data_IF_992034014812
#
_entry.id   IF_992034014812
#
_cell.length_a   1.000
_cell.length_b   1.000
_cell.length_c   1.000
_cell.angle_alpha   90.00
_cell.angle_beta   90.00
_cell.angle_gamma   90.00
#
_symmetry.space_group_name_H-M   'P 1'
#
loop_
_entity.id
_entity.type
_entity.pdbx_description
1 polymer ?
#
# COMPACT_ATOMS: atom_id res chain seq x y z
N UNK A 1 3.61 -9.10 -31.84
CA UNK A 1 2.96 -8.69 -30.74
C UNK A 1 3.27 -7.83 -30.28
N UNK A 2 2.63 -6.89 -29.68
CA UNK A 2 2.83 -5.17 -29.48
C UNK A 2 2.47 -5.59 -27.80
N UNK A 3 3.51 -5.14 -27.15
CA UNK A 3 3.33 -5.32 -25.67
C UNK A 3 2.15 -4.25 -25.32
N UNK A 4 1.70 -4.63 -23.93
CA UNK A 4 0.51 -4.05 -23.29
C UNK A 4 1.37 -2.92 -23.01
N UNK A 5 2.34 -2.97 -22.81
CA UNK A 5 2.86 -1.78 -22.15
C UNK A 5 4.03 -1.44 -22.82
N UNK A 6 4.15 -0.39 -22.60
CA UNK A 6 4.95 1.01 -23.29
C UNK A 6 6.21 1.30 -22.80
N UNK A 7 7.28 1.71 -22.49
CA UNK A 7 8.37 2.21 -21.75
C UNK A 7 7.73 4.05 -21.92
N UNK A 8 7.02 4.31 -22.91
CA UNK A 8 7.04 5.65 -22.81
C UNK A 8 5.39 6.06 -22.50
N UNK A 9 4.57 5.03 -21.88
CA UNK A 9 3.27 4.70 -21.52
C UNK A 9 3.77 5.18 -19.64
N UNK A 10 3.18 6.11 -19.52
CA UNK A 10 3.26 5.85 -18.00
C UNK A 10 2.07 5.38 -17.37
N UNK A 11 1.97 4.24 -16.69
CA UNK A 11 0.90 4.04 -15.43
C UNK A 11 1.24 4.24 -14.16
N UNK A 12 0.44 3.50 -13.57
CA UNK A 12 0.38 3.36 -12.17
C UNK A 12 1.54 2.52 -11.43
N UNK A 13 1.82 1.63 -12.49
CA UNK A 13 3.15 0.45 -11.99
C UNK A 13 4.32 1.57 -11.73
N UNK A 14 4.57 2.61 -12.25
CA UNK A 14 5.92 3.68 -12.38
C UNK A 14 6.41 4.01 -11.24
N UNK A 15 5.03 4.08 -10.26
CA UNK A 15 5.17 4.94 -9.52
C UNK A 15 5.41 4.08 -8.37
N UNK A 16 6.86 4.54 -7.32
CA UNK A 16 7.69 4.22 -5.87
C UNK A 16 6.18 3.76 -5.16
N UNK A 17 5.46 4.59 -5.34
CA UNK A 17 4.42 4.32 -3.91
C UNK A 17 3.77 3.29 -4.25
N UNK A 18 3.19 2.58 -5.39
CA UNK A 18 2.56 1.43 -6.05
C UNK A 18 3.21 0.63 -5.83
N UNK A 19 4.79 0.58 -5.95
CA UNK A 19 5.49 -0.97 -6.09
C UNK A 19 5.42 -0.68 -4.35
N UNK A 20 6.18 -0.26 -3.95
CA UNK A 20 6.24 -0.35 -2.20
C UNK A 20 5.10 -0.96 -1.57
N UNK A 21 3.85 -0.50 -2.13
CA UNK A 21 2.11 -0.77 -1.87
C UNK A 21 2.08 -2.29 -2.25
N UNK A 22 2.52 -2.96 -3.23
CA UNK A 22 2.46 -3.75 -4.34
C UNK A 22 3.02 -5.34 -3.68
N UNK A 23 4.09 -5.04 -2.61
CA UNK A 23 5.26 -5.57 -2.07
C UNK A 23 4.38 -6.05 -0.82
N UNK A 24 3.91 -5.07 0.03
CA UNK A 24 3.26 -4.98 1.00
C UNK A 24 2.02 -5.93 1.30
N UNK A 25 1.36 -6.22 -0.11
CA UNK A 25 -0.34 -6.32 0.14
C UNK A 25 0.13 -8.01 -0.58
N UNK A 26 0.93 -8.20 -1.50
CA UNK A 26 1.07 -9.72 -1.69
C UNK A 26 2.07 -10.18 -0.29
N UNK A 27 3.01 -9.58 0.34
CA UNK A 27 3.92 -10.17 1.45
C UNK A 27 2.24 -10.54 2.43
N UNK A 28 1.82 -9.36 3.02
CA UNK A 28 0.72 -9.69 3.56
C UNK A 28 -0.73 -10.80 3.20
N UNK A 29 -0.78 -10.84 2.24
CA UNK A 29 -1.66 -12.19 1.27
C UNK A 29 -0.86 -13.41 2.10
N UNK A 30 0.59 -13.65 1.55
CA UNK A 30 1.21 -14.77 1.80
C UNK A 30 1.20 -15.02 3.13
N UNK A 31 1.99 -14.05 4.46
CA UNK A 31 1.43 -14.30 5.57
C UNK A 31 0.21 -15.07 6.21
N UNK A 32 -0.71 -14.29 5.44
CA UNK A 32 -1.80 -14.86 6.06
C UNK A 32 -2.60 -16.01 5.76
N UNK A 33 -2.16 -16.58 4.70
CA UNK A 33 -1.92 -17.77 4.04
C UNK A 33 -1.68 -19.03 5.01
N UNK A 34 -0.52 -18.39 5.75
CA UNK A 34 0.27 -19.41 6.46
C UNK A 34 -0.12 -19.33 7.82
N UNK A 35 -0.19 -18.03 8.61
CA UNK A 35 -0.09 -17.48 9.59
C UNK A 35 -1.41 -17.30 10.34
N UNK A 36 -2.64 -17.72 9.38
CA UNK A 36 -3.95 -17.45 10.09
C UNK A 36 -4.11 -18.05 10.90
N UNK A 37 -5.25 -17.80 12.30
CA UNK A 37 -5.83 -18.22 13.13
C UNK A 37 -6.50 -17.64 13.76
N UNK A 38 -7.61 -18.69 14.35
CA UNK A 38 -8.91 -17.50 14.59
C UNK A 38 -8.79 -16.16 15.93
N UNK A 39 -7.84 -16.56 16.04
CA UNK A 39 -7.24 -15.33 17.39
C UNK A 39 -7.29 -14.06 16.94
N UNK A 40 -6.44 -14.24 15.77
CA UNK A 40 -5.77 -13.48 15.27
C UNK A 40 -6.59 -12.87 13.35
N UNK A 41 -7.86 -13.10 13.47
CA UNK A 41 -8.29 -13.13 12.32
C UNK A 41 -9.12 -12.02 11.95
N UNK A 42 -9.30 -11.19 13.35
CA UNK A 42 -9.97 -9.66 12.83
C UNK A 42 -8.80 -8.69 12.09
N UNK A 43 -7.64 -9.07 13.13
CA UNK A 43 -6.69 -7.94 12.63
C UNK A 43 -5.91 -8.41 11.19
N UNK A 44 -5.88 -9.81 10.48
CA UNK A 44 -5.64 -10.13 9.43
C UNK A 44 -6.77 -9.67 8.38
N UNK A 45 -7.69 -9.69 9.06
CA UNK A 45 -8.79 -9.04 8.25
C UNK A 45 -8.68 -7.73 7.55
N UNK A 46 -8.54 -6.91 8.70
CA UNK A 46 -8.22 -5.42 8.72
C UNK A 46 -6.78 -5.24 7.76
N UNK A 47 -5.98 -5.96 8.25
CA UNK A 47 -4.52 -5.86 6.95
C UNK A 47 -4.79 -6.25 5.95
N UNK A 48 -5.13 -6.98 5.37
CA UNK A 48 -5.62 -7.68 4.04
C UNK A 48 -6.37 -6.32 3.21
N UNK A 49 -7.18 -5.80 4.20
CA UNK A 49 -8.49 -4.76 3.85
C UNK A 49 -7.49 -3.28 3.51
N UNK A 50 -6.55 -2.83 4.36
CA UNK A 50 -6.35 -1.54 4.12
C UNK A 50 -4.81 -1.58 3.19
N UNK A 51 -4.11 -3.09 2.98
CA UNK A 51 -2.70 -3.33 2.40
C UNK A 51 -3.60 -2.67 1.10
N UNK A 52 -4.45 -3.72 0.55
CA UNK A 52 -4.79 -3.86 -0.79
C UNK A 52 -6.04 -1.78 -0.94
N UNK A 53 -6.36 -1.45 0.15
CA UNK A 53 -6.32 -0.48 -0.18
C UNK A 53 -5.33 1.26 -0.95
N UNK A 54 -4.20 0.52 -0.26
CA UNK A 54 -3.43 1.49 -0.51
C UNK A 54 -2.63 1.53 -2.00
N UNK A 55 -2.89 0.12 -2.80
CA UNK A 55 -2.55 -0.21 -4.03
C UNK A 55 -3.64 0.39 -4.85
N UNK A 56 -5.39 0.10 -4.32
CA UNK A 56 -5.80 0.41 -4.90
C UNK A 56 -6.30 1.27 -5.38
N UNK A 57 -6.55 2.50 -4.55
CA UNK A 57 -6.73 3.79 -4.35
C UNK A 57 -5.05 4.88 -5.16
N UNK A 58 -3.87 3.97 -5.06
CA UNK A 58 -2.98 4.50 -5.74
C UNK A 58 -3.00 4.93 -7.71
N UNK A 59 -3.99 3.16 -8.10
CA UNK A 59 -4.04 2.74 -9.10
C UNK A 59 -5.24 3.50 -9.53
N UNK A 60 -6.44 3.39 -8.55
CA UNK A 60 -7.66 4.27 -9.37
C UNK A 60 -7.50 6.00 -9.25
N UNK A 61 -6.41 6.51 -8.74
CA UNK A 61 -6.59 8.16 -8.56
C UNK A 61 -5.61 7.85 -9.92
N UNK A 62 -4.62 7.53 -10.18
CA UNK A 62 -4.33 7.24 -11.46
C UNK A 62 -4.72 7.35 -12.60
N UNK A 63 -5.27 6.79 -12.81
CA UNK A 63 -6.87 6.84 -14.06
C UNK A 63 -7.01 8.27 -14.09
N UNK A 64 -6.73 8.77 -13.05
CA UNK A 64 -7.96 10.40 -12.92
C UNK A 64 -7.22 11.36 -13.72
N UNK A 65 -5.85 10.99 -13.95
CA UNK A 65 -4.99 12.25 -14.52
C UNK A 65 -4.70 13.14 -13.46
N UNK A 66 -4.07 14.51 -14.19
CA UNK A 66 -3.83 15.38 -12.93
C UNK A 66 -5.11 16.20 -12.59
N UNK A 67 -5.36 15.71 -11.61
CA UNK A 67 -7.29 16.28 -11.43
C UNK A 67 -6.81 16.32 -9.85
N UNK A 68 -8.12 17.15 -9.01
CA UNK A 68 -8.24 16.80 -7.69
C UNK A 68 -8.41 15.70 -7.30
N UNK A 69 -9.63 15.13 -8.25
CA UNK A 69 -9.59 13.61 -7.95
C UNK A 69 -8.68 12.60 -7.33
N UNK A 70 -7.62 12.68 -8.39
CA UNK A 70 -6.23 12.07 -7.85
C UNK A 70 -5.84 12.39 -6.71
N UNK A 71 -5.73 13.61 -6.22
CA UNK A 71 -5.03 14.22 -5.18
C UNK A 71 -6.14 12.83 -4.06
N UNK A 72 -7.36 13.48 -4.39
CA UNK A 72 -8.42 12.49 -3.23
C UNK A 72 -7.53 11.33 -2.42
N UNK A 73 -7.28 10.65 -4.18
CA UNK A 73 -7.34 9.09 -4.38
C UNK A 73 -6.06 8.63 -3.47
N UNK A 74 -5.01 9.40 -3.93
CA UNK A 74 -4.22 10.02 -3.01
C UNK A 74 -3.88 9.68 -1.24
N UNK A 75 -4.93 10.88 -1.22
CA UNK A 75 -5.00 10.66 0.63
C UNK A 75 -5.94 9.63 1.26
N UNK A 76 -6.55 8.82 0.21
CA UNK A 76 -7.09 8.00 1.07
C UNK A 76 -5.73 6.73 0.79
N UNK A 77 -5.19 7.01 -0.59
CA UNK A 77 -4.21 5.95 -0.08
C UNK A 77 -3.23 5.71 1.19
N UNK A 78 -2.91 6.99 1.43
CA UNK A 78 -2.25 7.58 2.67
C UNK A 78 -2.68 7.32 4.10
N UNK A 79 -3.90 7.26 3.86
CA UNK A 79 -4.69 7.14 5.29
C UNK A 79 -3.93 5.77 5.23
N UNK A 80 -4.40 4.63 4.29
CA UNK A 80 -4.74 3.28 3.90
C UNK A 80 -3.18 2.67 4.97
N UNK A 81 -1.69 3.31 4.37
CA UNK A 81 -0.30 3.33 4.55
C UNK A 81 -0.32 2.98 5.91
N UNK A 82 -0.55 4.40 6.72
CA UNK A 82 -0.55 4.41 8.16
C UNK A 82 -1.40 3.89 8.92
N UNK A 83 -2.42 3.13 8.55
CA UNK A 83 -3.25 2.17 9.02
C UNK A 83 -2.94 0.86 9.08
N UNK A 84 -2.14 0.20 7.42
CA UNK A 84 -0.99 -0.72 7.33
C UNK A 84 0.05 -1.17 8.47
N UNK A 85 0.55 -0.07 8.46
CA UNK A 85 1.68 0.42 9.96
C UNK A 85 1.56 0.09 10.56
N UNK A 86 0.43 0.65 11.33
CA UNK A 86 -0.06 0.28 12.76
C UNK A 86 -0.69 -1.36 12.81
N UNK A 87 -1.34 -2.16 12.14
CA UNK A 87 -1.93 -2.96 11.87
C UNK A 87 -0.44 -4.35 12.10
N UNK A 88 0.45 -3.82 11.41
CA UNK A 88 2.00 -4.87 10.68
C UNK A 88 2.35 -4.89 11.99
N UNK A 89 2.99 -3.40 12.97
CA UNK A 89 3.29 -3.39 14.64
C UNK A 89 2.54 -4.44 15.40
N UNK A 90 1.04 -3.75 15.03
CA UNK A 90 0.16 -5.26 16.17
C UNK A 90 0.47 -6.22 15.98
N UNK A 91 0.25 -6.97 14.67
CA UNK A 91 0.23 -8.26 14.57
C UNK A 91 1.89 -8.60 15.05
N UNK A 92 2.79 -8.25 14.67
CA UNK A 92 3.79 -8.46 14.84
C UNK A 92 4.03 -8.61 16.94
N UNK A 93 3.88 -7.69 17.39
CA UNK A 93 4.11 -7.32 18.83
C UNK A 93 2.83 -8.60 19.59
N UNK A 94 2.02 -8.97 18.70
CA UNK A 94 0.79 -10.01 19.75
C UNK A 94 1.41 -11.33 18.87
N UNK A 95 2.51 -10.98 18.09
CA UNK A 95 2.36 -12.58 17.16
C UNK A 95 1.85 -13.28 16.23
N UNK A 96 0.73 -12.56 16.50
CA UNK A 96 -0.24 -13.09 15.40
C UNK A 96 0.30 -13.16 13.59
N UNK A 97 1.89 -12.76 13.58
CA UNK A 97 2.48 -12.82 12.09
C UNK A 97 3.75 -13.29 13.25
N UNK A 98 4.75 -14.02 12.23
CA UNK A 98 6.27 -13.58 13.41
C UNK A 98 6.65 -12.60 13.19
N UNK A 99 7.11 -11.77 13.74
CA UNK A 99 8.19 -10.31 14.08
C UNK A 99 9.06 -10.46 12.98
N UNK A 100 10.16 -11.32 12.73
CA UNK A 100 11.00 -11.30 11.92
C UNK A 100 10.33 -11.70 10.14
N UNK A 101 9.20 -11.81 10.28
CA UNK A 101 8.29 -11.89 8.75
C UNK A 101 7.93 -10.37 8.65
N UNK A 102 7.71 -9.61 9.72
CA UNK A 102 6.92 -7.90 9.54
C UNK A 102 8.51 -7.04 9.20
N UNK A 103 9.13 -7.73 9.46
CA UNK A 103 10.06 -6.48 9.65
C UNK A 103 10.64 -5.71 7.78
N UNK A 104 10.77 -6.51 7.18
CA UNK A 104 10.83 -6.53 5.48
C UNK A 104 9.64 -5.35 5.40
N UNK A 105 8.31 -6.71 5.52
CA UNK A 105 7.05 -5.52 5.20
C UNK A 105 6.79 -3.84 5.92
N UNK A 106 7.05 -3.77 6.90
CA UNK A 106 6.98 -3.18 7.50
C UNK A 106 7.63 -1.75 6.94
N UNK A 107 8.85 -2.22 6.34
CA UNK A 107 10.00 -1.42 5.98
C UNK A 107 9.55 -0.59 4.66
N UNK A 108 8.61 -1.66 3.65
CA UNK A 108 8.16 -1.12 2.35
C UNK A 108 6.82 -0.35 2.73
N UNK A 109 6.13 -0.67 3.81
CA UNK A 109 4.54 0.26 4.07
C UNK A 109 5.33 1.40 4.55
N UNK A 110 5.99 1.70 5.28
CA UNK A 110 6.65 3.02 5.62
C UNK A 110 7.23 3.66 4.34
N UNK A 111 7.76 2.97 3.30
CA UNK A 111 8.58 3.33 1.79
C UNK A 111 7.24 4.12 1.08
N UNK A 112 6.04 3.20 1.59
CA UNK A 112 4.88 3.44 0.31
C UNK A 112 4.50 4.82 1.31
N UNK A 113 4.10 5.07 2.68
CA UNK A 113 3.75 6.25 3.47
C UNK A 113 4.56 7.46 3.31
N UNK A 114 5.80 7.57 3.40
CA UNK A 114 6.62 8.34 2.37
C UNK A 114 6.62 8.99 1.03
N UNK A 115 6.43 8.01 0.23
CA UNK A 115 6.24 7.92 -0.98
C UNK A 115 4.22 8.92 -1.73
N UNK A 116 3.82 8.60 -0.85
CA UNK A 116 2.46 9.35 -1.16
C UNK A 116 2.85 10.53 -0.22
N UNK A 117 3.01 10.56 1.01
CA UNK A 117 3.59 11.67 1.27
C UNK A 117 4.09 12.76 0.69
N UNK A 118 5.39 12.45 0.02
CA UNK A 118 5.87 13.63 -1.03
C UNK A 118 5.42 13.50 -2.40
N UNK A 119 4.23 12.95 -3.07
CA UNK A 119 3.60 12.95 -4.24
C UNK A 119 2.02 13.63 -3.06
N UNK A 120 1.57 13.73 -2.26
CA UNK A 120 0.85 14.82 -1.64
C UNK A 120 0.97 16.14 -1.52
N UNK A 121 2.34 16.47 -0.94
CA UNK A 121 2.87 17.70 -1.00
C UNK A 121 3.03 18.40 -2.16
N UNK A 122 3.48 17.82 -3.04
CA UNK A 122 4.39 18.15 -4.17
C UNK A 122 2.75 18.47 -4.98
N UNK A 123 1.94 18.15 -4.73
CA UNK A 123 -0.04 18.58 -5.51
C UNK A 123 -0.32 19.70 -5.42
N UNK A 124 0.01 19.50 -3.76
CA UNK A 124 -0.50 20.46 -3.12
C UNK A 124 -0.01 21.75 -3.11
N UNK A 125 1.23 21.90 -3.59
CA UNK A 125 2.26 23.38 -3.49
C UNK A 125 1.75 23.80 -5.28
N UNK A 126 1.45 22.87 -5.97
CA UNK A 126 1.57 23.31 -7.38
C UNK A 126 -0.31 22.98 -7.96
N UNK A 127 -1.24 22.70 -6.79
CA UNK A 127 -2.57 23.10 -7.44
C UNK A 127 -3.42 24.40 -7.47
#
# INVERSE_FOLDING_TARGET
MTPAYSPRVRDHRSLKAWQEANVVARGVIGLSRVHWRPYGAAVIGQLQRSSLSVQLNIAEGFAYGNSPTYTRFLGIAYGSAVETIELLELAASTRIFPPEFVTDLLAHAVGARNCLLALLKHRRRFS
#
